data_IF_265848077268
#
_entry.id   IF_265848077268
#
_cell.length_a   1.000
_cell.length_b   1.000
_cell.length_c   1.000
_cell.angle_alpha   90.00
_cell.angle_beta   90.00
_cell.angle_gamma   90.00
#
_symmetry.space_group_name_H-M   'P 1'
#
loop_
_entity.id
_entity.type
_entity.pdbx_description
1 polymer ?
#
# COMPACT_ATOMS: atom_id res chain seq x y z
N UNK A 1 24.01 -1.91 40.99
CA UNK A 1 22.91 -0.63 42.02
C UNK A 1 23.94 0.17 41.35
N UNK A 2 23.34 1.32 40.92
CA UNK A 2 23.59 2.42 40.59
C UNK A 2 24.68 2.93 41.48
N UNK A 3 25.94 3.93 41.17
CA UNK A 3 26.55 4.74 42.23
C UNK A 3 25.31 6.04 42.19
N UNK A 4 25.61 6.14 43.83
CA UNK A 4 25.38 7.21 44.78
C UNK A 4 25.23 8.63 43.84
N UNK A 5 26.65 8.65 43.45
CA UNK A 5 26.98 10.02 42.56
C UNK A 5 27.00 9.70 41.27
N UNK A 6 25.68 8.91 40.57
CA UNK A 6 25.38 9.38 39.50
C UNK A 6 23.95 9.92 39.20
N UNK A 7 23.54 11.06 38.48
CA UNK A 7 22.58 10.57 38.16
C UNK A 7 22.17 11.02 37.02
N UNK A 8 21.15 10.03 37.15
CA UNK A 8 19.70 9.91 36.03
C UNK A 8 20.09 10.55 34.99
N UNK A 9 20.55 11.09 33.84
CA UNK A 9 20.10 12.35 32.87
C UNK A 9 19.07 11.55 31.40
N UNK A 10 19.69 10.31 30.75
CA UNK A 10 18.16 10.18 30.64
C UNK A 10 18.52 8.07 30.61
N UNK A 11 16.90 7.72 29.89
CA UNK A 11 16.74 6.34 30.22
C UNK A 11 16.42 5.80 28.79
N UNK A 12 16.95 5.13 28.17
CA UNK A 12 16.77 4.23 26.85
C UNK A 12 15.66 3.45 27.04
N UNK A 13 14.38 3.46 26.82
CA UNK A 13 13.03 2.23 27.23
C UNK A 13 12.58 1.75 26.33
N UNK A 14 13.30 1.80 24.94
CA UNK A 14 12.92 0.42 23.84
C UNK A 14 13.89 0.81 22.84
N UNK A 15 13.89 -0.48 22.06
CA UNK A 15 14.86 -0.18 20.97
C UNK A 15 13.76 -0.74 19.44
N UNK A 16 14.14 -0.51 18.57
CA UNK A 16 13.31 -1.16 17.31
C UNK A 16 13.90 -2.29 16.76
N UNK A 17 14.18 -3.13 15.83
CA UNK A 17 14.58 -4.20 15.33
C UNK A 17 15.84 -4.16 14.90
N UNK A 18 15.99 -3.05 14.71
CA UNK A 18 17.66 -2.76 14.31
C UNK A 18 18.67 -2.35 15.28
N UNK A 19 17.90 -2.33 16.48
CA UNK A 19 18.40 -2.04 17.95
C UNK A 19 18.43 -0.22 18.03
N UNK A 20 18.05 0.77 17.25
CA UNK A 20 18.08 1.74 17.54
C UNK A 20 17.23 1.95 18.88
N UNK A 21 16.98 3.35 19.17
CA UNK A 21 16.37 3.70 20.49
C UNK A 21 15.25 4.16 19.81
N UNK A 22 14.00 3.68 19.85
CA UNK A 22 12.50 4.31 19.84
C UNK A 22 12.17 4.76 20.95
N UNK A 23 12.25 4.79 22.02
CA UNK A 23 11.84 5.81 23.35
C UNK A 23 12.77 5.67 23.87
N UNK A 24 12.93 7.01 24.46
CA UNK A 24 14.07 7.44 25.72
C UNK A 24 12.97 8.26 26.74
N UNK A 25 13.63 8.44 27.92
CA UNK A 25 12.95 9.75 28.96
C UNK A 25 14.15 10.26 29.30
N UNK A 26 13.73 11.78 29.40
CA UNK A 26 14.81 12.47 30.01
C UNK A 26 14.99 12.12 31.84
N UNK A 27 15.31 13.00 32.44
CA UNK A 27 15.37 12.84 34.06
C UNK A 27 14.10 13.37 34.52
N UNK A 28 13.48 14.23 34.02
CA UNK A 28 12.31 14.62 34.09
C UNK A 28 11.24 13.71 33.20
N UNK A 29 11.04 12.73 33.11
CA UNK A 29 10.54 11.41 32.76
C UNK A 29 9.74 12.04 31.56
N UNK A 30 10.22 13.09 30.52
CA UNK A 30 9.54 13.17 29.50
C UNK A 30 9.97 12.22 28.56
N UNK A 31 9.21 11.99 27.62
CA UNK A 31 9.02 10.72 26.55
C UNK A 31 9.24 11.71 25.60
N UNK A 32 10.68 10.75 24.82
CA UNK A 32 10.74 11.10 23.06
C UNK A 32 10.58 9.67 22.79
N UNK A 33 9.95 9.99 21.47
CA UNK A 33 9.89 8.70 20.50
C UNK A 33 10.93 8.88 19.27
N UNK A 34 11.22 8.32 19.05
CA UNK A 34 11.62 8.05 17.43
C UNK A 34 11.53 6.90 16.31
N UNK A 35 10.83 7.73 15.03
CA UNK A 35 10.61 6.60 14.25
C UNK A 35 11.92 6.86 13.37
N UNK A 36 12.67 5.06 12.78
CA UNK A 36 13.63 5.19 12.13
C UNK A 36 13.19 3.98 10.94
N UNK A 37 13.37 5.16 9.83
CA UNK A 37 13.11 4.74 7.86
C UNK A 37 15.09 4.86 7.68
N UNK A 38 14.81 4.37 6.34
CA UNK A 38 16.26 4.04 5.28
C UNK A 38 16.58 2.38 6.24
N UNK A 39 15.78 1.60 6.12
CA UNK A 39 16.33 0.31 6.77
C UNK A 39 17.02 0.40 8.08
N UNK A 40 16.34 1.41 9.27
CA UNK A 40 16.88 1.59 10.66
C UNK A 40 18.13 2.40 10.46
N UNK A 41 18.53 3.47 9.40
CA UNK A 41 20.06 4.27 9.24
C UNK A 41 19.39 5.33 9.66
N UNK A 42 18.66 5.89 9.86
CA UNK A 42 18.10 7.20 9.93
C UNK A 42 16.98 7.42 10.84
N UNK A 43 17.28 8.82 11.64
CA UNK A 43 15.78 8.55 12.39
C UNK A 43 15.28 9.60 11.26
N UNK A 44 13.53 9.47 11.45
CA UNK A 44 12.77 10.13 10.16
C UNK A 44 11.68 10.70 11.16
N UNK A 45 11.55 10.82 12.17
CA UNK A 45 10.53 11.46 12.92
C UNK A 45 11.30 11.25 14.21
N UNK A 46 10.98 12.53 14.67
CA UNK A 46 11.08 13.30 16.21
C UNK A 46 10.28 13.05 17.35
N UNK A 47 9.41 12.97 18.05
CA UNK A 47 8.25 13.57 18.72
C UNK A 47 8.75 13.53 20.27
N UNK A 48 8.58 14.59 21.12
CA UNK A 48 8.64 15.21 22.56
C UNK A 48 7.20 14.94 23.34
N UNK A 49 6.99 14.32 23.91
CA UNK A 49 5.88 14.01 24.75
C UNK A 49 5.15 13.02 23.78
N UNK A 50 5.37 11.60 23.61
CA UNK A 50 5.01 11.14 23.11
C UNK A 50 5.86 9.72 23.25
N UNK A 51 4.96 8.88 23.30
CA UNK A 51 6.13 7.51 23.02
C UNK A 51 5.13 6.18 21.89
N UNK A 52 6.42 6.01 21.11
CA UNK A 52 5.99 5.07 19.65
C UNK A 52 6.13 3.45 20.92
N UNK A 53 4.79 2.87 20.56
CA UNK A 53 5.06 1.50 21.35
C UNK A 53 5.01 0.85 19.67
N UNK A 54 6.12 0.21 19.34
CA UNK A 54 6.91 -0.50 18.55
C UNK A 54 6.29 -1.21 18.07
N UNK A 55 5.93 -0.38 16.86
CA UNK A 55 5.06 -1.01 15.32
C UNK A 55 5.94 -0.19 14.31
N UNK A 56 6.95 -0.85 14.26
CA UNK A 56 8.10 -0.82 12.99
C UNK A 56 6.97 -0.82 11.65
N UNK A 57 7.54 0.50 10.93
CA UNK A 57 7.07 0.72 9.81
C UNK A 57 6.24 -0.67 9.31
N UNK A 58 4.67 -0.40 8.67
CA UNK A 58 4.03 -1.36 8.69
C UNK A 58 4.78 -2.25 7.49
N UNK A 59 4.28 -3.56 7.96
CA UNK A 59 5.36 -4.72 7.25
C UNK A 59 4.01 -5.18 6.65
N UNK A 60 4.61 -5.06 5.12
CA UNK A 60 3.75 -5.73 4.47
C UNK A 60 4.57 -7.04 3.66
N UNK A 61 3.26 -7.43 3.51
CA UNK A 61 3.53 -9.02 2.89
C UNK A 61 3.24 -8.73 1.32
N UNK A 62 3.74 -9.00 0.49
CA UNK A 62 3.54 -9.29 -1.19
C UNK A 62 2.07 -10.86 -1.21
N UNK A 63 1.11 -10.93 -1.55
CA UNK A 63 0.44 -11.98 -1.64
C UNK A 63 -0.24 -11.97 -2.85
N UNK A 64 -0.66 -13.40 -3.36
CA UNK A 64 -1.26 -13.48 -4.36
C UNK A 64 -2.93 -13.17 -4.32
N UNK A 65 -3.61 -11.90 -4.71
CA UNK A 65 -5.12 -12.22 -5.23
C UNK A 65 -5.96 -12.29 -6.39
N UNK A 66 -6.52 -12.93 -6.07
CA UNK A 66 -7.52 -13.32 -7.61
C UNK A 66 -9.08 -12.39 -7.65
N UNK A 67 -8.82 -11.74 -8.48
CA UNK A 67 -10.03 -11.01 -8.79
C UNK A 67 -10.86 -12.12 -9.94
N UNK A 68 -12.13 -12.28 -9.64
CA UNK A 68 -13.48 -13.09 -10.01
C UNK A 68 -14.31 -11.80 -11.23
N UNK A 69 -14.36 -12.24 -12.13
CA UNK A 69 -15.47 -11.44 -12.74
C UNK A 69 -16.47 -12.47 -13.35
N UNK A 70 -17.54 -12.35 -13.45
CA UNK A 70 -18.78 -12.77 -13.63
C UNK A 70 -19.01 -12.96 -15.05
N UNK A 71 -19.31 -13.90 -16.25
CA UNK A 71 -19.47 -14.07 -17.49
C UNK A 71 -20.97 -14.48 -17.74
N UNK A 72 -22.17 -13.67 -18.01
CA UNK A 72 -23.35 -14.07 -18.26
C UNK A 72 -24.10 -14.40 -20.25
N UNK A 73 -24.14 -15.11 -19.64
CA UNK A 73 -24.82 -15.23 -21.35
C UNK A 73 -25.86 -14.71 -21.91
N UNK A 74 -26.72 -13.76 -21.39
CA UNK A 74 -27.85 -13.36 -21.63
C UNK A 74 -27.45 -12.24 -22.58
N UNK A 75 -26.28 -11.81 -23.19
CA UNK A 75 -25.49 -10.74 -24.39
C UNK A 75 -24.36 -10.96 -24.42
N UNK A 76 -23.90 -10.87 -25.49
CA UNK A 76 -22.70 -10.69 -25.75
C UNK A 76 -22.11 -9.32 -25.57
N UNK A 77 -23.07 -8.13 -25.50
CA UNK A 77 -22.42 -6.52 -25.39
C UNK A 77 -22.61 -6.67 -23.64
N UNK A 78 -23.20 -7.45 -22.76
CA UNK A 78 -23.14 -7.63 -21.17
C UNK A 78 -22.11 -7.71 -20.75
N UNK A 79 -20.78 -8.47 -21.51
CA UNK A 79 -19.26 -8.97 -20.64
C UNK A 79 -18.49 -8.14 -20.83
N UNK A 80 -18.40 -7.16 -22.04
CA UNK A 80 -17.21 -6.19 -22.15
C UNK A 80 -17.23 -5.55 -20.98
N UNK A 81 -15.98 -5.68 -20.38
CA UNK A 81 -16.00 -4.81 -18.75
C UNK A 81 -14.06 -4.84 -19.21
N UNK A 82 -13.89 -3.26 -18.34
CA UNK A 82 -12.60 -2.63 -17.91
C UNK A 82 -12.21 -3.00 -16.62
N UNK A 83 -11.00 -3.27 -15.64
CA UNK A 83 -10.83 -3.07 -14.51
C UNK A 83 -9.16 -3.05 -14.55
N UNK A 84 -9.43 -1.88 -13.63
CA UNK A 84 -7.88 -1.63 -13.05
C UNK A 84 -7.28 -2.09 -12.12
N UNK A 85 -6.42 -2.49 -11.80
CA UNK A 85 -5.80 -3.29 -10.64
C UNK A 85 -4.15 -2.63 -10.47
N UNK A 86 -3.05 -2.90 -9.30
CA UNK A 86 -2.57 -2.49 -8.91
C UNK A 86 -1.69 -3.64 -8.74
N UNK A 87 -0.37 -3.75 -9.08
CA UNK A 87 0.60 -5.17 -8.67
C UNK A 87 1.79 -4.61 -7.84
N UNK A 88 2.00 -5.17 -6.74
CA UNK A 88 2.97 -4.42 -5.70
C UNK A 88 4.31 -4.55 -6.18
N UNK A 89 4.56 -6.27 -6.75
CA UNK A 89 5.72 -6.47 -7.47
C UNK A 89 5.34 -7.02 -8.93
N UNK A 90 6.68 -6.56 -9.48
CA UNK A 90 6.67 -7.45 -10.89
C UNK A 90 6.45 -9.16 -10.74
N UNK A 91 6.10 -9.81 -11.87
CA UNK A 91 5.44 -11.01 -12.04
C UNK A 91 4.44 -11.34 -12.62
N UNK A 92 4.27 -12.52 -12.68
CA UNK A 92 3.06 -12.80 -13.91
C UNK A 92 1.98 -12.76 -12.95
N UNK A 93 0.80 -12.56 -13.87
CA UNK A 93 -0.46 -12.47 -14.17
C UNK A 93 -1.19 -13.61 -14.53
N UNK A 94 -2.28 -14.54 -14.03
CA UNK A 94 -2.23 -15.46 -14.40
C UNK A 94 -4.05 -14.93 -15.08
N UNK A 95 -4.59 -15.22 -16.03
CA UNK A 95 -5.99 -15.25 -16.17
C UNK A 95 -6.46 -16.96 -16.67
N UNK A 96 -7.60 -16.75 -16.09
CA UNK A 96 -8.51 -18.57 -16.03
C UNK A 96 -9.48 -18.28 -16.37
N UNK A 97 -10.31 -18.81 -17.37
CA UNK A 97 -11.60 -19.08 -17.90
C UNK A 97 -12.04 -20.01 -17.10
N UNK A 98 -13.27 -20.40 -16.31
CA UNK A 98 -14.03 -21.03 -15.37
C UNK A 98 -15.19 -20.75 -15.75
N UNK A 99 -15.97 -21.54 -16.96
CA UNK A 99 -16.84 -21.67 -17.36
C UNK A 99 -18.11 -22.94 -16.46
N UNK A 100 -18.91 -22.75 -16.76
CA UNK A 100 -20.14 -23.71 -16.52
C UNK A 100 -19.94 -25.14 -17.02
N UNK A 101 -19.95 -26.22 -16.82
CA UNK A 101 -19.61 -27.56 -17.07
C UNK A 101 -21.20 -27.36 -18.21
N UNK A 102 -20.44 -27.97 -19.62
CA UNK A 102 -21.78 -28.21 -20.70
C UNK A 102 -21.88 -27.08 -21.47
N UNK A 103 -20.84 -26.06 -21.56
CA UNK A 103 -20.99 -25.16 -22.48
C UNK A 103 -19.34 -24.80 -22.91
N UNK A 104 -19.08 -24.18 -24.37
CA UNK A 104 -17.93 -23.83 -25.26
C UNK A 104 -18.18 -21.92 -24.77
N UNK A 105 -17.24 -21.84 -24.16
CA UNK A 105 -17.14 -20.44 -23.72
C UNK A 105 -15.87 -20.01 -24.91
N UNK A 106 -15.75 -18.76 -25.21
CA UNK A 106 -14.92 -18.05 -26.03
C UNK A 106 -14.89 -16.93 -25.57
N UNK A 107 -13.28 -16.19 -25.05
CA UNK A 107 -13.81 -14.85 -24.27
C UNK A 107 -12.06 -14.43 -25.20
N UNK A 108 -12.13 -13.30 -25.44
CA UNK A 108 -11.33 -12.69 -25.86
C UNK A 108 -10.94 -11.03 -25.00
N UNK A 109 -9.65 -10.84 -24.70
CA UNK A 109 -9.34 -9.38 -24.33
C UNK A 109 -8.03 -9.20 -24.24
N UNK A 110 -7.87 -8.41 -23.26
CA UNK A 110 -6.04 -7.45 -22.93
C UNK A 110 -5.97 -7.16 -22.05
N UNK A 111 -4.69 -7.73 -21.39
CA UNK A 111 -3.94 -7.24 -20.04
C UNK A 111 -2.84 -6.02 -20.81
N UNK A 112 -3.27 -4.86 -20.55
CA UNK A 112 -2.69 -3.52 -20.80
C UNK A 112 -2.62 -3.70 -22.37
N UNK A 113 -1.58 -4.14 -23.45
CA UNK A 113 -1.79 -4.00 -24.78
C UNK A 113 -1.46 -5.46 -25.22
N UNK A 114 -1.10 -6.90 -24.33
CA UNK A 114 -1.45 -7.59 -24.52
C UNK A 114 -2.48 -8.39 -24.56
N UNK A 115 -2.94 -9.05 -26.02
CA UNK A 115 -4.10 -9.82 -26.58
C UNK A 115 -4.30 -11.13 -25.85
N UNK A 116 -5.39 -11.55 -25.35
CA UNK A 116 -5.52 -13.06 -24.93
C UNK A 116 -6.59 -13.86 -25.66
N UNK A 117 -6.73 -15.29 -25.85
CA UNK A 117 -7.80 -15.93 -26.23
C UNK A 117 -7.71 -17.24 -25.59
N UNK A 118 -9.11 -16.81 -24.61
CA UNK A 118 -9.39 -18.17 -23.80
C UNK A 118 -10.34 -19.05 -24.28
N UNK A 119 -9.98 -20.33 -24.46
CA UNK A 119 -11.39 -21.74 -24.86
C UNK A 119 -11.55 -22.39 -23.59
N UNK A 120 -12.41 -22.62 -23.37
CA UNK A 120 -13.35 -23.67 -22.91
C UNK A 120 -14.36 -24.81 -23.69
N UNK A 121 -13.75 -25.78 -23.85
CA UNK A 121 -14.74 -26.45 -24.69
C UNK A 121 -15.81 -27.79 -24.05
N UNK A 122 -16.78 -27.88 -23.78
CA UNK A 122 -17.30 -28.86 -23.62
C UNK A 122 -16.89 -30.18 -23.49
N UNK A 123 -17.37 -31.04 -22.71
CA UNK A 123 -17.24 -32.40 -22.02
C UNK A 123 -18.21 -33.72 -23.64
N UNK A 124 -18.64 -32.59 -23.79
CA UNK A 124 -20.07 -33.77 -24.96
C UNK A 124 -19.33 -33.75 -25.82
N UNK A 125 -18.52 -33.32 -26.72
CA UNK A 125 -18.01 -32.76 -28.28
C UNK A 125 -16.82 -33.95 -28.14
N UNK A 126 -16.80 -34.77 -27.48
CA UNK A 126 -16.13 -36.02 -27.36
C UNK A 126 -17.00 -37.47 -26.53
N UNK A 127 -17.74 -37.81 -27.16
CA UNK A 127 -18.71 -39.05 -26.63
C UNK A 127 -18.18 -40.12 -26.85
N UNK A 128 -17.63 -40.43 -25.65
CA UNK A 128 -16.78 -41.77 -24.91
C UNK A 128 -15.26 -41.98 -24.59
N UNK A 129 -15.02 -40.60 -24.61
CA UNK A 129 -13.83 -40.42 -23.58
C UNK A 129 -13.88 -39.76 -21.94
N UNK A 130 -12.91 -40.84 -21.29
CA UNK A 130 -12.73 -40.57 -19.34
C UNK A 130 -12.44 -38.89 -19.34
N UNK A 131 -13.16 -38.02 -18.44
CA UNK A 131 -12.64 -36.87 -17.89
C UNK A 131 -11.17 -36.15 -18.27
N UNK A 132 -10.47 -37.63 -17.43
CA UNK A 132 -8.92 -36.73 -17.60
C UNK A 132 -8.58 -36.48 -19.41
N UNK A 133 -9.12 -37.13 -20.19
CA UNK A 133 -8.18 -36.96 -21.69
C UNK A 133 -8.90 -35.34 -21.82
N UNK A 134 -9.62 -34.62 -21.45
CA UNK A 134 -9.81 -33.19 -21.67
C UNK A 134 -9.30 -32.28 -20.98
N UNK A 135 -7.91 -32.04 -20.03
CA UNK A 135 -7.34 -31.41 -19.25
C UNK A 135 -6.83 -31.25 -20.53
N UNK A 136 -5.93 -31.71 -21.55
CA UNK A 136 -4.69 -31.36 -22.09
C UNK A 136 -5.10 -30.43 -23.92
N UNK A 137 -6.88 -30.60 -24.01
CA UNK A 137 -7.01 -30.03 -25.37
C UNK A 137 -7.16 -28.40 -25.63
N UNK A 138 -7.19 -27.92 -24.13
CA UNK A 138 -7.97 -26.39 -24.51
C UNK A 138 -7.16 -25.12 -23.61
N UNK A 139 -6.64 -23.78 -24.21
CA UNK A 139 -6.12 -22.93 -23.54
C UNK A 139 -7.13 -22.22 -22.82
N UNK A 140 -7.42 -22.78 -21.70
CA UNK A 140 -8.27 -21.68 -20.39
C UNK A 140 -7.64 -20.95 -20.11
N UNK A 141 -6.39 -20.92 -19.60
CA UNK A 141 -5.33 -20.11 -19.24
C UNK A 141 -4.94 -19.36 -19.85
N UNK A 142 -4.33 -18.45 -19.59
CA UNK A 142 -3.20 -17.46 -20.25
C UNK A 142 -2.17 -16.40 -18.89
N UNK A 143 -1.18 -16.64 -18.93
CA UNK A 143 0.02 -15.77 -18.24
C UNK A 143 1.09 -15.08 -19.17
N UNK A 144 0.47 -13.66 -18.09
CA UNK A 144 1.83 -12.62 -18.42
C UNK A 144 2.49 -12.17 -17.60
N UNK A 145 3.73 -11.62 -18.01
CA UNK A 145 4.49 -11.22 -16.68
C UNK A 145 4.45 -9.20 -17.17
N UNK A 146 4.42 -8.94 -15.50
CA UNK A 146 3.77 -7.45 -16.15
C UNK A 146 5.02 -7.02 -14.78
N UNK A 147 5.53 -5.69 -14.95
CA UNK A 147 5.90 -4.50 -14.03
C UNK A 147 5.29 -4.19 -12.81
N UNK A 148 6.06 -3.98 -11.66
CA UNK A 148 5.07 -3.33 -10.51
C UNK A 148 4.56 -1.75 -11.48
N UNK A 149 3.05 -2.13 -10.83
CA UNK A 149 2.92 -0.95 -11.32
C UNK A 149 1.09 -0.93 -11.24
N UNK A 150 0.32 0.28 -12.07
CA UNK A 150 -1.03 0.05 -12.47
C UNK A 150 -1.29 -0.95 -13.93
N UNK A 151 -1.95 -1.41 -13.94
CA UNK A 151 -2.50 -1.89 -15.25
C UNK A 151 -3.94 -2.49 -15.49
N UNK A 152 -4.71 -2.72 -16.48
CA UNK A 152 -6.06 -2.85 -17.03
C UNK A 152 -5.85 -4.38 -17.94
N UNK A 153 -6.92 -4.81 -17.09
CA UNK A 153 -7.47 -5.78 -17.95
C UNK A 153 -9.03 -5.67 -18.21
N UNK A 154 -8.83 -6.36 -19.96
CA UNK A 154 -10.69 -6.05 -20.44
C UNK A 154 -10.53 -7.60 -21.13
N UNK A 155 -12.19 -7.38 -20.89
CA UNK A 155 -12.54 -8.33 -22.17
C UNK A 155 -12.85 -7.46 -22.87
N UNK A 156 -13.14 -7.73 -24.22
CA UNK A 156 -13.52 -7.36 -25.65
C UNK A 156 -14.66 -7.89 -26.11
N UNK A 157 -14.49 -9.56 -25.86
CA UNK A 157 -15.38 -10.31 -26.57
C UNK A 157 -15.42 -11.87 -25.78
N UNK A 158 -17.36 -12.08 -25.33
CA UNK A 158 -17.27 -13.41 -24.88
C UNK A 158 -18.21 -14.04 -25.65
N UNK A 159 -18.36 -15.07 -26.32
CA UNK A 159 -18.75 -15.86 -26.80
C UNK A 159 -18.86 -17.66 -26.30
N UNK A 160 -20.56 -17.79 -26.01
CA UNK A 160 -20.79 -19.23 -25.65
C UNK A 160 -21.67 -19.80 -26.80
N UNK A 161 -21.37 -20.97 -27.40
CA UNK A 161 -21.74 -21.65 -28.37
C UNK A 161 -23.15 -22.38 -27.71
N UNK A 162 -24.76 -21.75 -27.88
CA UNK A 162 -25.89 -22.42 -27.38
C UNK A 162 -25.57 -24.07 -28.18
N UNK A 163 -26.04 -25.04 -27.69
CA UNK A 163 -26.94 -26.01 -28.10
C UNK A 163 -28.18 -26.05 -27.21
N UNK A 164 -29.06 -25.63 -27.62
CA UNK A 164 -30.59 -25.87 -27.21
C UNK A 164 -31.20 -26.00 -26.14
N UNK A 165 -32.03 -24.85 -25.67
CA UNK A 165 -32.90 -25.17 -24.60
C UNK A 165 -32.57 -25.28 -23.30
N UNK A 166 -33.13 -23.32 -22.66
CA UNK A 166 -33.40 -23.50 -20.92
C UNK A 166 -31.87 -23.17 -20.65
N UNK A 167 -32.12 -22.16 -19.60
CA UNK A 167 -31.30 -22.04 -18.42
C UNK A 167 -29.87 -20.83 -18.44
N UNK A 168 -29.97 -20.02 -17.82
CA UNK A 168 -29.17 -18.75 -17.80
C UNK A 168 -27.58 -19.78 -17.19
N UNK A 169 -26.55 -19.82 -17.84
CA UNK A 169 -25.74 -20.36 -17.14
C UNK A 169 -24.51 -19.34 -16.67
N UNK A 170 -24.10 -18.96 -15.94
CA UNK A 170 -22.87 -18.20 -15.38
C UNK A 170 -21.26 -18.74 -15.80
N UNK A 171 -20.60 -18.44 -16.26
CA UNK A 171 -19.21 -18.74 -16.14
C UNK A 171 -18.31 -17.25 -15.39
N UNK A 172 -17.33 -18.08 -14.79
CA UNK A 172 -16.43 -16.72 -14.51
C UNK A 172 -15.19 -16.85 -15.56
N UNK A 173 -14.32 -15.29 -15.35
CA UNK A 173 -13.05 -15.52 -15.82
C UNK A 173 -12.57 -14.70 -14.71
N UNK A 174 -11.28 -15.18 -13.81
CA UNK A 174 -10.69 -15.08 -13.35
C UNK A 174 -9.19 -14.26 -13.79
N UNK A 175 -8.44 -13.36 -12.43
CA UNK A 175 -7.08 -13.27 -12.99
C UNK A 175 -6.27 -13.09 -11.41
N UNK A 176 -5.14 -13.38 -11.45
CA UNK A 176 -4.57 -13.42 -10.05
C UNK A 176 -3.22 -12.55 -10.22
N UNK A 177 -2.71 -11.83 -9.09
CA UNK A 177 -1.85 -10.98 -9.18
C UNK A 177 -1.14 -10.74 -7.85
N UNK A 178 -0.19 -9.92 -7.94
CA UNK A 178 0.78 -9.42 -6.42
C UNK A 178 -0.02 -8.43 -5.91
N UNK A 179 -0.80 -8.24 -4.89
CA UNK A 179 -0.82 -7.48 -4.17
C UNK A 179 0.08 -6.97 -2.64
N UNK A 180 0.44 -5.99 -2.24
CA UNK A 180 0.53 -5.72 -0.85
C UNK A 180 -0.20 -5.57 0.23
N UNK A 181 -0.07 -6.65 1.03
CA UNK A 181 -1.11 -6.52 2.16
C UNK A 181 -0.57 -5.92 3.37
N UNK A 182 -0.69 -5.02 3.75
CA UNK A 182 -0.78 -4.68 5.63
C UNK A 182 -0.57 -5.92 6.54
N UNK A 183 0.86 -6.18 6.67
CA UNK A 183 0.61 -6.87 8.19
C UNK A 183 0.50 -6.31 9.32
N UNK A 184 -0.69 -6.10 10.00
CA UNK A 184 -1.44 -5.57 11.29
C UNK A 184 -0.34 -6.51 12.32
N UNK A 185 1.09 -5.61 13.12
CA UNK A 185 1.63 -6.01 13.73
C UNK A 185 0.37 -6.36 15.23
N UNK A 186 0.44 -8.00 15.52
CA UNK A 186 -0.03 -8.24 16.66
C UNK A 186 0.72 -7.27 17.95
N UNK A 187 -0.39 -6.37 18.12
CA UNK A 187 0.92 -5.63 19.58
C UNK A 187 -0.80 -5.09 20.49
N UNK A 188 -0.72 -5.79 21.91
CA UNK A 188 -1.35 -4.46 22.99
C UNK A 188 -0.26 -3.69 23.36
N UNK A 189 -0.83 -2.65 22.96
CA UNK A 189 -0.79 -1.04 23.32
C UNK A 189 -0.88 -0.11 22.43
N UNK A 190 -1.01 1.56 23.03
CA UNK A 190 -1.25 2.71 22.46
C UNK A 190 -0.45 3.41 21.87
N UNK A 191 -0.26 3.53 20.44
CA UNK A 191 0.63 4.14 19.52
C UNK A 191 0.38 6.07 19.79
N UNK A 192 1.45 6.49 20.26
CA UNK A 192 1.10 8.13 20.45
C UNK A 192 1.89 8.72 19.03
N UNK A 193 2.27 8.09 17.84
CA UNK A 193 3.05 8.70 17.24
C UNK A 193 2.93 7.63 15.57
N UNK A 194 2.52 8.50 14.44
CA UNK A 194 2.60 7.55 12.82
C UNK A 194 3.34 8.73 12.10
N UNK A 195 4.13 8.20 11.40
CA UNK A 195 4.37 9.24 10.50
C UNK A 195 4.45 7.98 9.14
N UNK A 196 4.54 8.47 7.82
CA UNK A 196 4.26 8.23 6.34
C UNK A 196 4.67 9.34 5.47
N UNK A 197 6.07 9.27 4.78
CA UNK A 197 6.87 10.03 3.60
C UNK A 197 6.95 9.61 2.50
N UNK A 198 6.16 8.45 2.18
CA UNK A 198 6.29 7.34 0.98
C UNK A 198 6.95 7.12 0.24
N UNK A 199 8.59 7.23 0.86
CA UNK A 199 10.08 6.93 0.43
C UNK A 199 10.19 5.63 0.39
N UNK A 200 9.57 4.48 0.95
CA UNK A 200 9.38 2.97 1.04
C UNK A 200 8.14 2.27 0.62
N UNK A 201 6.97 2.94 0.67
CA UNK A 201 5.89 2.26 0.39
C UNK A 201 5.47 2.81 -0.80
N UNK A 202 4.98 2.04 -1.83
CA UNK A 202 4.91 2.05 -3.27
C UNK A 202 2.66 2.35 -3.35
N UNK A 203 2.35 2.91 -2.48
CA UNK A 203 0.83 2.95 -2.39
C UNK A 203 0.22 3.85 -3.57
N UNK A 204 0.27 4.47 -4.86
CA UNK A 204 0.06 4.83 -5.62
C UNK A 204 1.00 5.54 -5.90
N UNK A 205 2.04 5.57 -6.17
CA UNK A 205 2.78 6.38 -6.14
C UNK A 205 2.77 7.65 -6.88
N UNK A 206 2.85 9.34 -6.80
CA UNK A 206 3.74 10.10 -7.89
C UNK A 206 5.10 9.95 -7.41
N UNK A 207 5.84 10.56 -8.66
CA UNK A 207 7.65 10.62 -8.50
C UNK A 207 7.90 11.43 -8.57
N UNK A 208 7.46 12.60 -7.61
CA UNK A 208 7.41 13.69 -6.65
C UNK A 208 6.98 13.72 -5.23
N UNK A 209 7.57 14.13 -4.18
CA UNK A 209 7.32 14.10 -3.17
C UNK A 209 7.40 16.08 -2.54
N UNK A 210 6.73 16.28 -0.83
CA UNK A 210 7.26 17.62 -0.52
C UNK A 210 8.24 18.05 -0.21
N UNK A 211 9.45 16.93 0.19
CA UNK A 211 10.86 17.62 0.46
C UNK A 211 11.08 15.86 0.03
N UNK A 212 10.83 14.83 -0.88
CA UNK A 212 10.82 13.66 -0.50
C UNK A 212 10.71 13.28 -2.13
N UNK A 213 11.57 11.89 -2.19
CA UNK A 213 11.20 11.87 -4.20
C UNK A 213 10.38 11.18 -4.51
N UNK A 214 9.22 10.81 -3.14
CA UNK A 214 7.92 9.90 -3.94
C UNK A 214 6.50 10.63 -2.96
N UNK A 215 5.46 10.53 -3.39
CA UNK A 215 4.21 11.07 -2.43
C UNK A 215 3.42 9.61 -2.84
N UNK A 216 2.37 9.83 -2.41
CA UNK A 216 1.24 8.75 -2.32
C UNK A 216 0.13 9.58 -3.19
N UNK A 217 -0.97 9.32 -3.83
CA UNK A 217 -2.19 9.73 -4.93
C UNK A 217 -3.15 9.53 -3.71
N UNK A 218 -3.77 10.00 -3.21
CA UNK A 218 -5.38 10.44 -2.56
C UNK A 218 -6.06 9.15 -3.43
N UNK A 219 -7.44 8.76 -2.34
CA UNK A 219 -7.05 8.88 -0.93
C UNK A 219 -6.54 8.14 -0.29
N UNK A 220 -6.01 8.16 1.28
CA UNK A 220 -4.88 7.59 1.77
C UNK A 220 -5.81 7.37 3.61
N UNK A 221 -5.80 6.40 4.23
CA UNK A 221 -6.26 5.78 5.07
C UNK A 221 -5.19 5.96 6.31
N UNK A 222 -5.42 6.64 7.51
CA UNK A 222 -4.86 6.20 8.38
C UNK A 222 -5.12 5.65 9.78
N UNK A 223 -4.76 4.63 10.55
CA UNK A 223 -5.49 3.50 11.59
C UNK A 223 -4.17 3.46 12.85
N UNK A 224 -4.13 4.67 13.63
CA UNK A 224 -3.66 4.35 14.86
C UNK A 224 -4.55 3.82 16.13
N UNK A 225 -3.77 2.83 16.95
CA UNK A 225 -4.33 2.46 18.60
C UNK A 225 -4.25 3.86 19.61
N UNK A 226 -5.23 4.74 19.49
CA UNK A 226 -4.68 6.03 20.29
C UNK A 226 -4.74 5.94 21.48
N UNK A 227 -4.19 6.27 22.93
CA UNK A 227 -4.41 6.43 24.26
C UNK A 227 -6.08 7.50 24.68
N UNK A 228 -6.95 6.68 24.42
CA UNK A 228 -7.78 7.41 25.04
C UNK A 228 -8.17 9.01 25.91
N UNK A 229 -7.15 9.05 26.71
CA UNK A 229 -7.21 10.34 27.65
C UNK A 229 -6.68 11.37 26.82
N UNK A 230 -6.06 11.18 25.83
CA UNK A 230 -5.37 12.28 24.90
C UNK A 230 -6.01 12.33 23.56
N UNK A 231 -5.63 14.08 23.22
CA UNK A 231 -6.44 14.26 21.83
C UNK A 231 -5.20 14.36 21.07
N UNK A 232 -5.97 13.86 19.76
CA UNK A 232 -4.43 13.85 18.76
C UNK A 232 -5.02 14.68 17.43
N UNK A 233 -3.81 14.91 16.51
CA UNK A 233 -3.77 15.63 15.32
C UNK A 233 -3.07 14.25 14.03
N UNK A 234 -4.29 15.00 12.98
CA UNK A 234 -3.28 14.92 11.76
C UNK A 234 -3.04 15.60 10.99
N UNK A 235 -1.76 16.15 10.27
CA UNK A 235 -1.40 16.61 9.48
C UNK A 235 -0.85 16.24 7.86
N UNK A 236 -0.51 16.98 7.52
CA UNK A 236 -0.11 16.07 5.87
C UNK A 236 -0.14 17.67 4.50
N UNK A 237 0.59 17.24 3.68
CA UNK A 237 1.04 18.08 2.75
C UNK A 237 0.05 17.49 1.33
N UNK A 238 -0.56 18.44 0.67
CA UNK A 238 -1.49 17.86 -0.69
C UNK A 238 -0.49 18.90 -1.76
N UNK A 239 -0.57 18.14 -2.98
CA UNK A 239 -0.07 19.01 -3.79
C UNK A 239 -1.36 19.52 -4.86
N UNK A 240 -1.72 20.60 -4.54
CA UNK A 240 -2.70 21.63 -5.38
C UNK A 240 -2.53 22.61 -6.12
N UNK A 241 -2.87 22.70 -7.32
CA UNK A 241 -2.63 23.76 -8.21
C UNK A 241 -0.92 24.42 -8.58
N UNK A 242 -0.39 23.20 -8.47
CA UNK A 242 0.89 23.44 -9.05
C UNK A 242 2.22 23.59 -7.67
N UNK A 243 1.22 23.75 -6.30
CA UNK A 243 1.89 24.35 -5.32
C UNK A 243 1.52 22.96 -4.03
N UNK A 244 2.17 22.30 -2.89
CA UNK A 244 2.12 21.96 -1.81
C UNK A 244 1.65 22.71 -0.84
N UNK A 245 0.51 22.11 -0.09
CA UNK A 245 -0.45 22.63 0.95
C UNK A 245 -0.18 21.82 2.17
N UNK A 246 -0.26 23.29 3.27
CA UNK A 246 -0.42 22.34 4.74
C UNK A 246 -1.69 22.10 4.93
N UNK A 247 -1.87 21.07 5.46
CA UNK A 247 -3.62 20.35 6.25
C UNK A 247 -3.34 19.93 7.63
N UNK A 248 -4.51 20.39 8.29
CA UNK A 248 -3.97 19.79 9.78
C UNK A 248 -5.59 20.16 10.65
N UNK A 249 -5.74 18.80 11.02
CA UNK A 249 -7.39 19.02 12.02
C UNK A 249 -7.16 17.48 13.17
N UNK A 250 -8.24 17.51 13.97
CA UNK A 250 -7.95 16.33 14.78
C UNK A 250 -8.22 15.64 14.52
N UNK A 251 -7.63 14.37 15.23
CA UNK A 251 -7.23 12.83 14.40
C UNK A 251 -8.59 12.22 15.79
N UNK A 252 -9.53 11.44 15.29
CA UNK A 252 -10.74 11.12 16.28
C UNK A 252 -11.21 9.73 15.85
N UNK A 253 -11.38 9.13 16.98
CA UNK A 253 -11.44 7.56 16.75
C UNK A 253 -10.65 6.66 16.17
N UNK A 254 -9.15 7.06 16.31
CA UNK A 254 -8.10 6.16 15.88
C UNK A 254 -7.98 5.96 14.69
N UNK A 255 -8.95 6.37 13.42
CA UNK A 255 -8.71 6.47 12.25
C UNK A 255 -9.09 7.82 11.40
N UNK A 256 -8.56 7.85 10.70
CA UNK A 256 -8.90 9.15 9.52
C UNK A 256 -8.93 8.59 8.04
N UNK A 257 -9.61 9.28 6.95
CA UNK A 257 -9.49 9.12 5.72
C UNK A 257 -9.20 10.54 5.18
N UNK A 258 -7.88 10.65 4.80
CA UNK A 258 -7.21 11.61 3.90
C UNK A 258 -7.93 11.52 2.49
N UNK A 259 -9.09 12.45 1.99
CA UNK A 259 -9.69 11.93 0.72
C UNK A 259 -9.58 13.55 0.01
N UNK A 260 -8.44 13.49 -0.37
CA UNK A 260 -7.90 14.83 -1.18
C UNK A 260 -8.15 14.27 -2.63
N UNK A 261 -8.82 13.01 -3.41
CA UNK A 261 -9.16 12.15 -4.36
C UNK A 261 -8.76 12.14 -5.24
N UNK A 262 -7.71 12.92 -6.40
CA UNK A 262 -6.68 12.74 -7.37
C UNK A 262 -5.26 13.14 -7.18
N UNK A 263 -5.31 14.16 -5.76
CA UNK A 263 -3.75 14.65 -5.31
C UNK A 263 -2.80 14.24 -4.91
N UNK A 264 -1.74 14.47 -5.27
CA UNK A 264 -0.53 13.67 -4.09
C UNK A 264 -0.71 14.45 -2.78
N UNK A 265 -0.50 13.45 -1.78
CA UNK A 265 -0.47 14.06 -0.88
C UNK A 265 0.89 13.25 0.02
N UNK A 266 1.32 13.62 0.95
CA UNK A 266 3.14 13.17 1.59
C UNK A 266 3.22 14.05 2.73
N UNK A 267 3.99 13.31 3.33
CA UNK A 267 4.79 13.33 4.84
C UNK A 267 2.89 13.73 6.14
N UNK A 268 2.69 12.23 6.00
CA UNK A 268 1.41 12.08 6.88
C UNK A 268 2.02 11.93 8.33
N UNK A 269 1.09 13.02 9.25
CA UNK A 269 1.75 12.82 10.42
C UNK A 269 0.69 12.52 11.57
N UNK A 270 0.67 11.53 12.41
CA UNK A 270 -0.40 11.59 13.59
C UNK A 270 0.44 11.95 15.16
N UNK A 271 -0.12 12.49 15.63
CA UNK A 271 0.55 13.05 16.84
C UNK A 271 -0.23 13.24 18.37
N UNK A 272 -0.10 13.36 19.20
CA UNK A 272 -0.60 13.65 20.55
C UNK A 272 -0.84 15.55 20.74
N UNK A 273 -2.05 16.20 20.62
CA UNK A 273 -1.63 17.58 20.63
C UNK A 273 -0.83 18.43 21.39
N UNK A 274 0.03 17.67 22.58
CA UNK A 274 0.52 18.17 23.53
C UNK A 274 1.80 17.90 23.69
N UNK A 275 1.86 17.13 21.87
CA UNK A 275 3.61 16.52 21.78
C UNK A 275 4.19 17.49 20.76
N UNK A 276 5.40 17.81 20.39
CA UNK A 276 6.00 18.40 19.67
C UNK A 276 6.99 17.28 18.68
N UNK A 277 6.50 17.65 17.28
CA UNK A 277 7.39 16.81 16.51
C UNK A 277 7.79 17.28 15.51
N UNK A 278 8.71 16.44 14.67
CA UNK A 278 10.32 16.92 13.88
C UNK A 278 10.17 15.72 12.98
N UNK A 279 10.10 15.74 11.62
CA UNK A 279 10.50 15.18 10.56
C UNK A 279 11.25 15.39 9.88
N UNK A 280 12.00 13.95 9.35
CA UNK A 280 13.46 14.77 8.67
C UNK A 280 13.40 13.72 7.17
N UNK A 281 13.89 14.48 6.09
CA UNK A 281 14.22 14.08 4.81
C UNK A 281 15.66 13.85 4.68
N UNK A 282 16.44 12.66 3.81
CA UNK A 282 17.53 12.43 3.91
C UNK A 282 18.12 12.19 2.35
N UNK A 283 19.42 13.08 2.23
CA UNK A 283 20.15 12.49 1.10
C UNK A 283 20.88 11.07 1.82
N UNK A 284 20.69 10.02 0.95
CA UNK A 284 21.56 9.15 1.44
C UNK A 284 22.82 8.80 1.12
N UNK A 285 23.43 8.57 2.53
CA UNK A 285 25.11 8.70 2.72
C UNK A 285 25.60 10.20 2.38
N UNK A 286 25.14 11.38 2.30
CA UNK A 286 25.24 12.67 1.82
C UNK A 286 25.06 13.87 3.83
N UNK A 287 23.59 13.62 4.24
CA UNK A 287 23.22 14.10 5.40
C UNK A 287 21.79 14.56 4.89
N UNK A 288 20.86 15.58 6.27
CA UNK A 288 19.77 16.02 6.25
C UNK A 288 19.46 17.10 4.93
N UNK A 289 18.72 16.45 4.35
CA UNK A 289 17.80 16.57 3.15
C UNK A 289 17.06 18.33 3.49
N UNK A 290 15.76 17.66 4.95
CA UNK A 290 14.72 18.35 4.92
C UNK A 290 14.57 18.44 6.79
N UNK A 291 14.46 19.59 7.42
CA UNK A 291 13.46 19.30 8.91
C UNK A 291 12.32 20.15 8.65
N UNK A 292 10.96 19.24 9.21
CA UNK A 292 9.88 19.92 8.87
C UNK A 292 8.83 19.70 10.91
N UNK A 293 8.68 21.06 11.30
CA UNK A 293 8.33 20.96 12.31
C UNK A 293 6.52 20.56 12.70
N UNK A 294 6.36 20.98 13.65
CA UNK A 294 4.87 20.66 14.39
C UNK A 294 4.11 22.05 13.71
N UNK A 295 4.45 23.13 12.85
CA UNK A 295 3.91 24.01 12.03
C UNK A 295 3.88 23.92 10.74
N UNK A 296 4.05 22.53 10.25
CA UNK A 296 4.54 22.21 8.64
C UNK A 296 5.51 23.36 7.94
N UNK A 297 5.99 23.91 8.71
CA UNK A 297 7.56 24.64 8.41
C UNK A 297 8.95 24.07 8.36
N UNK A 298 9.22 24.03 6.91
CA UNK A 298 10.32 22.87 6.81
C UNK A 298 11.58 23.74 6.51
N UNK A 299 12.74 23.60 6.98
CA UNK A 299 14.03 23.59 6.82
C UNK A 299 14.63 22.92 5.32
N UNK A 300 15.28 22.95 4.72
CA UNK A 300 15.87 22.52 3.67
C UNK A 300 17.37 22.61 3.64
N UNK A 301 18.38 22.05 3.58
CA UNK A 301 19.54 21.23 3.48
C UNK A 301 20.13 21.34 2.17
N UNK A 302 21.27 21.88 1.75
CA UNK A 302 21.66 21.71 0.03
C UNK A 302 23.24 21.24 0.56
N UNK A 303 24.31 20.60 -0.19
CA UNK A 303 25.30 20.39 0.06
C UNK A 303 26.08 20.57 -1.57
N UNK A 304 27.19 21.24 -0.98
CA UNK A 304 27.77 21.38 -2.56
C UNK A 304 28.84 19.80 -3.12
N UNK A 305 29.59 19.81 -4.28
CA UNK A 305 30.00 18.74 -4.74
C UNK A 305 30.55 17.91 -3.86
N UNK A 306 31.44 18.58 -2.57
CA UNK A 306 31.88 17.40 -1.68
C UNK A 306 31.38 17.63 -0.34
N UNK A 307 30.16 17.35 -0.84
CA UNK A 307 28.86 17.07 0.53
C UNK A 307 29.45 18.21 2.07
N UNK A 308 29.90 19.38 1.52
CA UNK A 308 29.59 20.36 2.81
C UNK A 308 28.25 20.78 2.69
N UNK A 309 27.46 21.38 3.44
CA UNK A 309 26.55 22.37 4.05
C UNK A 309 26.93 23.74 3.80
#
# INVERSE_FOLDING_TARGET
>A
SMDNRCALEMEYLDYDSYGNPANIADKAGVKTAYIWGYKGLYPVAKVVNARNTFKSVPQYRDERTTKYVNLKYSSLSANVKSYNFYTSKAGDVEIVLAGALGFNWYVSGHLDNKAFNLVQMRSSDNMGKPWTDYQNAYTYSATFYVSAGYHTFSILSTDACKESSANVYDGDIHFSYWTRKSIAPETSGTDDVFYENFETTHLRPASFGYHSNNSCIGPYTVSLVTNPERKYVIDYQVFKNGKWEYMKHDFVNGRDSINEGVYPIDDVRVYPKDASITTYGYYPLIGLRSATNERGVTESYRYDDFSRL
#
